data_IF_044282585611
#
_entry.id   IF_044282585611
#
_cell.length_a   1.000
_cell.length_b   1.000
_cell.length_c   1.000
_cell.angle_alpha   90.00
_cell.angle_beta   90.00
_cell.angle_gamma   90.00
#
_symmetry.space_group_name_H-M   'P 1'
#
loop_
_entity.id
_entity.type
_entity.pdbx_description
1 polymer ?
#
# COMPACT_ATOMS: atom_id res chain seq x y z
N UNK A 1 -36.73 24.12 48.91
CA UNK A 1 -35.33 23.35 47.63
C UNK A 1 -34.60 23.04 47.73
N UNK A 2 -34.52 21.25 47.48
CA UNK A 2 -33.56 20.64 47.57
C UNK A 2 -32.29 20.74 46.28
N UNK A 3 -31.08 21.06 46.25
CA UNK A 3 -30.01 21.35 45.38
C UNK A 3 -29.86 19.88 45.46
N UNK A 4 -29.88 18.96 44.54
CA UNK A 4 -28.97 17.78 44.37
C UNK A 4 -27.75 18.01 43.33
N UNK A 5 -26.67 17.98 43.68
CA UNK A 5 -25.07 17.57 43.47
C UNK A 5 -25.09 16.48 42.70
N UNK A 6 -24.68 16.82 41.21
CA UNK A 6 -24.44 15.76 40.55
C UNK A 6 -22.82 14.84 40.79
N UNK A 7 -22.40 13.79 40.45
CA UNK A 7 -20.85 13.06 41.16
C UNK A 7 -20.04 13.53 39.35
N UNK A 8 -18.96 13.54 39.53
CA UNK A 8 -18.44 13.94 38.17
C UNK A 8 -18.18 12.31 37.30
N UNK A 9 -18.50 12.55 36.05
CA UNK A 9 -18.19 11.95 35.16
C UNK A 9 -16.78 10.94 34.76
N UNK A 10 -16.42 9.91 35.13
CA UNK A 10 -15.37 9.33 34.96
C UNK A 10 -15.11 8.49 33.02
N UNK A 11 -14.52 9.48 32.63
CA UNK A 11 -14.17 9.62 30.99
C UNK A 11 -13.98 8.29 31.11
N UNK A 12 -14.29 7.56 30.39
CA UNK A 12 -14.22 6.18 29.69
C UNK A 12 -12.95 6.16 28.58
N UNK A 13 -11.65 6.00 28.69
CA UNK A 13 -11.10 6.36 27.10
C UNK A 13 -11.45 5.12 26.42
N UNK A 14 -11.92 5.46 25.31
CA UNK A 14 -12.24 4.61 24.64
C UNK A 14 -11.01 3.86 23.89
N UNK A 15 -11.46 2.55 23.52
CA UNK A 15 -10.19 1.65 22.88
C UNK A 15 -9.61 1.96 21.81
N UNK A 16 -8.26 2.60 21.90
CA UNK A 16 -7.69 3.21 20.59
C UNK A 16 -7.83 1.87 19.24
N UNK A 17 -8.31 2.26 18.54
CA UNK A 17 -9.10 1.80 17.41
C UNK A 17 -7.41 1.44 16.66
N UNK A 18 -7.07 0.30 16.74
CA UNK A 18 -5.75 -0.10 15.85
C UNK A 18 -5.81 0.16 14.85
N UNK A 19 -4.78 0.90 14.24
CA UNK A 19 -4.74 1.25 12.97
C UNK A 19 -4.28 0.25 12.00
N UNK A 20 -5.10 0.27 11.10
CA UNK A 20 -5.02 -0.88 9.71
C UNK A 20 -3.46 -1.39 9.37
N UNK A 21 -3.02 -2.02 10.01
CA UNK A 21 -1.17 -2.35 9.13
C UNK A 21 -1.47 -1.71 7.63
N UNK A 22 -0.81 -0.86 6.76
CA UNK A 22 -1.13 -0.88 5.83
C UNK A 22 0.81 -1.49 5.47
N UNK A 23 0.22 -2.65 4.31
CA UNK A 23 1.63 -3.00 4.09
C UNK A 23 2.32 -2.15 3.36
N UNK A 24 3.62 -1.78 3.89
CA UNK A 24 4.58 -0.80 3.51
C UNK A 24 5.93 -1.55 3.04
N UNK A 25 6.02 -0.99 1.85
CA UNK A 25 7.05 -1.46 0.44
C UNK A 25 8.79 -0.46 1.18
N UNK A 26 8.50 -0.36 2.41
CA UNK A 26 9.62 0.48 2.43
C UNK A 26 11.18 -0.38 3.09
N UNK A 27 10.81 -1.55 3.54
CA UNK A 27 11.89 -2.64 3.43
C UNK A 27 12.31 -3.20 2.45
N UNK A 28 11.60 -3.24 1.67
CA UNK A 28 12.44 -3.34 0.08
C UNK A 28 13.00 -2.81 -0.46
N UNK A 29 12.44 -1.71 -0.65
CA UNK A 29 12.80 0.09 -0.71
C UNK A 29 14.38 -0.18 -0.57
N UNK A 30 14.45 0.07 0.82
CA UNK A 30 15.85 0.26 1.76
C UNK A 30 17.01 -0.97 1.26
N UNK A 31 16.71 -2.36 0.87
CA UNK A 31 17.14 -3.46 0.22
C UNK A 31 17.45 -3.20 -1.30
N UNK A 32 16.52 -2.63 -2.11
CA UNK A 32 17.20 -2.35 -3.56
C UNK A 32 17.96 -1.41 -3.41
N UNK A 33 17.80 -0.28 -2.51
CA UNK A 33 19.23 0.89 -2.59
C UNK A 33 20.01 0.59 -2.04
N UNK A 34 20.41 -0.30 -1.12
CA UNK A 34 21.48 -0.97 -0.70
C UNK A 34 21.57 -1.43 -1.51
N UNK A 35 21.49 -1.99 -2.12
CA UNK A 35 22.04 -2.68 -3.43
C UNK A 35 22.67 -2.02 -4.96
N UNK A 36 22.45 -1.14 -5.06
CA UNK A 36 22.61 0.13 -5.83
C UNK A 36 23.97 1.19 -5.24
N UNK A 37 23.40 1.83 -4.37
CA UNK A 37 23.81 2.47 -3.75
C UNK A 37 23.97 2.72 -2.17
N UNK A 38 25.14 1.56 -1.23
CA UNK A 38 25.75 0.71 -0.23
C UNK A 38 25.84 2.65 0.79
N UNK A 39 26.24 3.71 0.39
CA UNK A 39 26.54 4.65 1.12
C UNK A 39 25.09 5.88 1.62
N UNK A 40 24.19 5.64 0.56
CA UNK A 40 23.13 6.34 0.32
C UNK A 40 22.24 6.21 1.24
N UNK A 41 21.43 7.61 1.76
CA UNK A 41 20.36 7.42 2.39
C UNK A 41 19.13 7.60 2.39
N UNK A 42 17.66 7.47 2.31
CA UNK A 42 16.42 7.91 1.99
C UNK A 42 16.07 8.35 3.00
N UNK A 43 15.43 9.88 2.71
CA UNK A 43 14.37 10.72 3.89
C UNK A 43 12.75 10.05 4.10
N UNK A 44 12.26 9.92 4.87
CA UNK A 44 11.28 9.36 5.24
C UNK A 44 10.06 10.14 4.26
N UNK A 45 10.15 10.76 3.76
CA UNK A 45 9.30 11.86 2.75
C UNK A 45 9.76 11.04 1.43
N UNK A 46 11.07 10.96 1.02
CA UNK A 46 11.04 10.21 -0.15
C UNK A 46 10.83 8.77 -0.17
N UNK A 47 10.51 8.27 0.87
CA UNK A 47 10.38 6.27 0.99
C UNK A 47 8.75 6.61 0.63
N UNK A 48 7.88 7.67 1.57
CA UNK A 48 6.58 7.81 1.04
C UNK A 48 6.13 7.81 0.07
N UNK A 49 7.14 8.60 -0.94
CA UNK A 49 6.87 9.09 -2.42
C UNK A 49 6.78 7.30 -3.20
N UNK A 50 8.25 7.29 -2.66
CA UNK A 50 8.44 5.79 -3.24
C UNK A 50 7.44 4.43 -3.41
N UNK A 51 6.62 4.58 -1.74
CA UNK A 51 5.74 3.40 -1.76
C UNK A 51 4.76 4.04 -2.13
N UNK A 52 4.26 4.75 -2.40
CA UNK A 52 3.22 5.26 -3.55
C UNK A 52 3.16 5.02 -4.95
N UNK A 53 4.68 5.30 -5.43
CA UNK A 53 5.29 5.00 -6.78
C UNK A 53 4.84 3.44 -7.26
N UNK A 54 5.62 2.32 -5.99
CA UNK A 54 4.99 0.89 -6.32
C UNK A 54 3.77 0.61 -6.24
N UNK A 55 2.51 1.27 -5.08
CA UNK A 55 1.12 1.72 -5.19
C UNK A 55 0.57 1.20 -6.56
N UNK A 56 1.13 3.02 -7.27
CA UNK A 56 0.52 3.14 -8.73
C UNK A 56 0.87 2.27 -9.74
N UNK A 57 1.97 1.67 -9.75
CA UNK A 57 3.06 0.75 -10.54
C UNK A 57 2.18 -0.56 -10.69
N UNK A 58 1.70 -1.37 -9.07
CA UNK A 58 1.28 -2.46 -9.21
C UNK A 58 -0.40 -2.08 -9.43
N UNK A 59 -1.02 -1.25 -9.39
CA UNK A 59 -2.49 -0.86 -9.79
C UNK A 59 -2.65 -0.44 -11.44
N UNK A 60 -1.78 -0.43 -11.65
CA UNK A 60 -1.51 -0.40 -13.80
C UNK A 60 -1.71 -1.67 -13.84
N UNK A 61 -1.03 -2.30 -13.50
CA UNK A 61 -0.19 -3.89 -13.95
C UNK A 61 -1.54 -4.86 -13.43
N UNK A 62 -2.43 -4.68 -12.26
CA UNK A 62 -3.40 -5.30 -11.99
C UNK A 62 -4.23 -5.06 -12.45
N UNK A 63 -4.92 -3.67 -12.84
CA UNK A 63 -5.77 -3.19 -13.93
C UNK A 63 -5.43 -4.05 -15.61
N UNK A 64 -4.86 -3.71 -16.01
CA UNK A 64 -3.74 -4.32 -17.48
C UNK A 64 -4.08 -5.78 -17.51
N UNK A 65 -3.79 -6.52 -16.30
CA UNK A 65 -3.84 -8.00 -16.47
C UNK A 65 -5.11 -8.25 -16.50
N UNK A 66 -5.85 -7.98 -15.44
CA UNK A 66 -7.64 -8.09 -15.60
C UNK A 66 -8.33 -7.89 -16.70
N UNK A 67 -7.86 -6.69 -17.44
CA UNK A 67 -8.21 -7.02 -18.87
C UNK A 67 -7.96 -7.89 -19.61
N UNK A 68 -6.85 -7.99 -20.41
CA UNK A 68 -6.69 -9.56 -20.53
C UNK A 68 -6.84 -10.53 -20.51
N UNK A 69 -7.16 -10.72 -19.05
CA UNK A 69 -7.69 -12.34 -18.49
C UNK A 69 -9.40 -11.87 -19.01
N UNK A 70 -9.77 -10.95 -19.06
CA UNK A 70 -11.28 -10.62 -19.43
C UNK A 70 -11.45 -11.53 -20.88
N UNK A 71 -10.33 -10.22 -22.08
CA UNK A 71 -10.54 -10.69 -23.13
C UNK A 71 -9.89 -12.34 -23.53
N UNK A 72 -9.15 -13.19 -22.69
CA UNK A 72 -8.96 -14.10 -22.89
C UNK A 72 -9.62 -15.36 -22.41
N UNK A 73 -11.10 -14.74 -21.79
CA UNK A 73 -12.26 -15.30 -21.52
C UNK A 73 -12.02 -16.31 -20.34
N UNK A 74 -10.88 -16.21 -19.50
CA UNK A 74 -10.53 -17.12 -18.73
C UNK A 74 -10.62 -16.59 -17.27
N UNK A 75 -11.51 -16.99 -16.29
CA UNK A 75 -11.45 -16.71 -15.35
C UNK A 75 -10.88 -17.17 -13.61
N UNK A 76 -9.06 -16.91 -14.42
CA UNK A 76 -8.49 -17.36 -13.66
C UNK A 76 -7.11 -16.61 -14.12
N UNK A 77 -6.84 -15.38 -13.67
CA UNK A 77 -5.07 -14.74 -13.39
C UNK A 77 -4.53 -15.37 -13.54
N UNK A 78 -3.48 -15.93 -14.86
CA UNK A 78 -2.28 -16.57 -14.59
C UNK A 78 -0.96 -15.67 -14.75
N UNK A 79 0.10 -16.11 -14.93
CA UNK A 79 1.67 -15.85 -15.24
C UNK A 79 1.67 -15.13 -16.39
N UNK A 80 1.25 -15.68 -17.98
CA UNK A 80 1.09 -15.10 -18.75
C UNK A 80 0.37 -13.54 -19.06
N UNK A 81 -0.66 -13.00 -18.32
CA UNK A 81 -1.22 -12.09 -18.32
C UNK A 81 -0.79 -10.79 -17.52
N UNK A 82 -0.37 -11.71 -16.63
CA UNK A 82 1.02 -10.66 -15.78
C UNK A 82 1.86 -10.29 -16.46
N UNK A 83 2.29 -11.34 -17.45
CA UNK A 83 3.96 -10.96 -17.83
C UNK A 83 3.52 -10.31 -19.31
N UNK A 84 2.17 -10.49 -20.03
CA UNK A 84 1.66 -9.02 -21.19
C UNK A 84 1.64 -8.24 -20.57
N UNK A 85 0.44 -8.13 -19.39
CA UNK A 85 0.72 -6.48 -18.75
C UNK A 85 1.55 -5.73 -18.46
N UNK A 86 2.80 -6.45 -17.77
CA UNK A 86 4.08 -5.54 -17.73
C UNK A 86 4.51 -5.08 -19.19
N UNK A 87 4.81 -5.69 -19.93
CA UNK A 87 5.06 -5.15 -21.36
C UNK A 87 4.05 -3.83 -21.80
N UNK A 88 3.03 -4.28 -21.40
CA UNK A 88 2.00 -2.72 -22.03
C UNK A 88 2.03 -1.82 -21.03
N UNK A 89 2.50 -1.71 -19.88
CA UNK A 89 2.38 -0.69 -18.45
C UNK A 89 3.88 0.11 -18.68
N UNK A 90 4.96 -0.70 -18.86
CA UNK A 90 6.49 -0.20 -19.01
C UNK A 90 6.50 0.06 -20.53
N UNK A 91 7.07 1.10 -20.92
CA UNK A 91 7.73 1.40 -22.26
C UNK A 91 8.72 0.59 -22.29
N UNK A 92 9.44 0.31 -23.04
CA UNK A 92 10.47 -0.46 -23.68
C UNK A 92 10.72 -0.53 -24.98
#
# INVERSE_FOLDING_TARGET
>A
EAKTKMPPSQGKEAPKRKKKSVKRYGSYIMKVLKQVHPKMRISNQAMSVMESCVGDTFERIASEASRLCRTGKSSTMGTREIQSAVRLVFPG
#
